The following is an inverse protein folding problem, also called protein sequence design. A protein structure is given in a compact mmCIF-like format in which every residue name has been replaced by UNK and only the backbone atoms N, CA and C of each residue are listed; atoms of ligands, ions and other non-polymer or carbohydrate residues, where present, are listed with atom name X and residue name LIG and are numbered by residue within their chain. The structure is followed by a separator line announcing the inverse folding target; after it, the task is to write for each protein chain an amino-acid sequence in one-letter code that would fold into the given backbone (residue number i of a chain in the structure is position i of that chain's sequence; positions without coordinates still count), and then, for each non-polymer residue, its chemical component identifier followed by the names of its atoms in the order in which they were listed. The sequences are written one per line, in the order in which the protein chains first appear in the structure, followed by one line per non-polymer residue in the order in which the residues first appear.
data_IF_912387905282
#
_entry.id   IF_912387905282
#
_cell.length_a   1.000
_cell.length_b   1.000
_cell.length_c   1.000
_cell.angle_alpha   90.00
_cell.angle_beta   90.00
_cell.angle_gamma   90.00
#
_symmetry.space_group_name_H-M   'P 1'
#
loop_
_entity.id
_entity.type
_entity.pdbx_description
1 polymer ?
#
# COMPACT_ATOMS: atom_id res chain seq x y z
N UNK A 1 -16.02 18.20 -0.73
CA UNK A 1 -15.98 17.17 -1.25
C UNK A 1 -14.51 16.14 -1.25
N UNK A 2 -15.21 15.22 -2.13
CA UNK A 2 -13.63 14.11 -2.03
C UNK A 2 -12.27 15.03 -3.19
N UNK A 3 -12.79 15.71 -3.97
CA UNK A 3 -11.94 16.62 -4.34
C UNK A 3 -10.70 17.44 -3.76
N UNK A 4 -11.79 18.56 -3.23
CA UNK A 4 -11.11 19.09 -2.21
C UNK A 4 -10.44 18.56 -1.15
N UNK A 5 -10.48 17.60 -0.38
CA UNK A 5 -9.93 16.57 0.28
C UNK A 5 -8.43 16.18 -0.57
N UNK A 6 -8.84 15.50 -1.41
CA UNK A 6 -7.55 15.10 -2.70
C UNK A 6 -6.34 16.22 -2.87
N UNK A 7 -6.77 17.40 -2.75
CA UNK A 7 -6.17 18.63 -3.10
C UNK A 7 -5.42 19.02 -1.77
N UNK A 8 -6.10 18.52 -0.67
CA UNK A 8 -5.77 19.16 0.72
C UNK A 8 -4.39 18.11 1.07
N UNK A 9 -5.03 16.55 0.73
CA UNK A 9 -3.87 15.44 0.92
C UNK A 9 -2.64 15.94 0.27
N UNK A 10 -2.60 16.43 -1.09
CA UNK A 10 -1.68 16.60 -2.26
C UNK A 10 -0.92 18.57 -1.69
N UNK A 11 -1.52 19.23 -1.08
CA UNK A 11 -0.64 20.00 -0.34
C UNK A 11 0.54 19.86 1.05
N UNK A 12 -0.45 18.66 1.43
CA UNK A 12 0.02 18.08 2.94
C UNK A 12 1.45 17.51 2.75
N UNK A 13 1.38 16.43 1.59
CA UNK A 13 2.53 15.79 1.33
C UNK A 13 3.76 16.78 0.49
N UNK A 14 3.42 17.97 -0.05
CA UNK A 14 4.22 18.86 -0.22
C UNK A 14 4.94 19.42 0.99
N UNK A 15 4.19 19.82 1.67
CA UNK A 15 4.23 20.71 2.87
C UNK A 15 5.43 19.71 4.06
N UNK A 16 5.10 18.74 4.02
CA UNK A 16 5.54 17.83 5.14
C UNK A 16 6.00 16.35 4.23
N UNK A 17 7.08 17.02 3.17
CA UNK A 17 8.36 15.88 2.49
C UNK A 17 9.20 15.08 3.42
N UNK A 18 9.44 16.44 4.69
CA UNK A 18 10.20 15.50 5.17
C UNK A 18 9.99 14.50 6.53
N UNK A 19 8.58 14.19 6.70
CA UNK A 19 8.02 12.90 7.07
C UNK A 19 8.35 11.61 6.23
N UNK A 20 9.12 11.65 5.20
CA UNK A 20 9.33 10.90 3.88
C UNK A 20 10.90 10.21 5.21
N UNK A 21 11.04 8.93 4.98
CA UNK A 21 12.41 8.24 5.85
C UNK A 21 13.75 8.60 3.89
N UNK A 22 14.49 9.36 3.82
CA UNK A 22 15.66 9.19 2.63
C UNK A 22 15.78 8.08 2.25
N UNK A 23 16.57 6.93 3.69
CA UNK A 23 17.14 5.86 3.85
C UNK A 23 15.69 4.77 2.80
N UNK A 24 14.33 4.66 3.47
CA UNK A 24 13.34 4.42 2.79
C UNK A 24 13.08 4.41 1.01
N UNK A 25 12.83 5.88 1.02
CA UNK A 25 13.08 6.74 0.04
C UNK A 25 13.67 6.18 -1.17
N UNK A 26 15.08 6.04 -0.81
CA UNK A 26 15.79 5.73 -1.88
C UNK A 26 15.92 4.06 -1.87
N UNK A 27 15.29 3.21 -0.90
CA UNK A 27 15.04 1.79 -1.14
C UNK A 27 14.15 1.58 -2.21
N UNK A 28 13.01 2.98 -2.09
CA UNK A 28 11.86 2.57 -2.69
C UNK A 28 12.27 2.59 -4.35
N UNK A 29 12.99 3.83 -4.57
CA UNK A 29 13.32 4.53 -5.75
C UNK A 29 14.46 3.11 -6.20
N UNK A 30 14.92 2.54 -5.80
CA UNK A 30 15.89 2.02 -6.26
C UNK A 30 15.11 0.39 -7.07
N UNK A 31 13.84 0.08 -6.06
CA UNK A 31 13.10 -1.19 -6.23
C UNK A 31 12.51 -0.70 -7.62
N UNK A 32 12.04 0.43 -8.01
CA UNK A 32 11.15 0.75 -8.95
C UNK A 32 12.21 0.94 -10.10
N UNK A 33 13.05 1.35 -9.80
CA UNK A 33 14.48 1.24 -11.35
C UNK A 33 14.44 0.26 -11.69
N UNK A 34 14.81 -0.51 -11.12
CA UNK A 34 14.92 -2.19 -11.14
C UNK A 34 13.88 -3.32 -11.76
N UNK A 35 12.32 -2.15 -11.90
CA UNK A 35 10.81 -3.25 -12.28
C UNK A 35 10.46 -3.92 -11.46
N UNK A 36 11.11 -3.45 -9.99
CA UNK A 36 10.36 -4.51 -9.26
C UNK A 36 8.54 -4.02 -8.98
N UNK A 37 7.77 -4.80 -8.57
CA UNK A 37 6.68 -4.33 -8.04
C UNK A 37 6.83 -4.35 -6.39
N UNK A 38 6.28 -2.85 -6.53
CA UNK A 38 6.27 -2.75 -5.08
C UNK A 38 4.95 -1.77 -4.58
N UNK A 39 4.75 -2.07 -3.17
CA UNK A 39 3.61 -1.68 -2.12
C UNK A 39 3.92 -1.33 -0.88
N UNK A 40 3.70 0.08 -0.88
CA UNK A 40 3.48 0.90 0.48
C UNK A 40 1.98 0.41 0.98
N UNK A 41 2.27 -0.38 2.32
CA UNK A 41 0.96 -0.73 2.89
C UNK A 41 1.17 0.23 4.25
N UNK A 42 0.10 1.03 4.48
CA UNK A 42 -0.18 1.52 5.45
C UNK A 42 -1.49 1.45 6.16
N UNK A 43 -1.47 1.60 7.58
CA UNK A 43 -3.11 1.64 8.01
C UNK A 43 -3.37 3.08 7.83
N UNK A 44 -2.65 3.94 7.45
CA UNK A 44 -3.19 5.43 7.44
C UNK A 44 -4.23 5.30 6.15
N UNK A 45 -5.06 6.75 5.68
CA UNK A 45 -6.30 6.91 4.69
C UNK A 45 -5.23 6.78 3.38
N UNK A 46 -5.04 5.79 2.26
CA UNK A 46 -4.54 5.87 1.30
C UNK A 46 -4.34 7.00 0.33
N UNK A 47 -5.47 8.14 0.43
CA UNK A 47 -5.31 9.59 -0.48
C UNK A 47 -4.57 10.05 0.03
N UNK A 48 -3.85 10.21 1.90
CA UNK A 48 -2.84 11.18 1.91
C UNK A 48 -1.56 10.60 1.96
N UNK A 49 -1.21 9.19 1.69
CA UNK A 49 -0.11 8.01 1.84
C UNK A 49 0.24 8.54 -0.01
N UNK A 50 -0.54 8.11 -1.03
CA UNK A 50 -0.17 8.43 -2.18
C UNK A 50 0.63 9.68 -2.73
N UNK A 51 -0.10 11.07 -2.36
CA UNK A 51 0.52 12.34 -2.51
C UNK A 51 2.11 12.26 -2.20
N UNK A 52 2.47 11.36 -1.62
CA UNK A 52 3.73 11.95 -0.66
C UNK A 52 4.79 10.83 -1.84
N UNK A 53 4.90 10.03 -2.34
CA UNK A 53 5.49 9.44 -3.33
C UNK A 53 5.26 9.98 -5.16
N UNK A 54 4.39 10.30 -4.92
CA UNK A 54 3.90 10.61 -6.81
C UNK A 54 4.12 12.14 -6.56
N UNK A 55 4.54 13.04 -5.56
CA UNK A 55 4.94 14.08 -5.16
C UNK A 55 6.67 14.24 -5.45
N UNK A 56 7.37 12.32 -5.16
CA UNK A 56 8.86 12.36 -5.61
C UNK A 56 9.03 11.76 -6.93
N UNK A 57 8.01 11.72 -7.55
CA UNK A 57 8.16 11.36 -9.18
C UNK A 57 8.34 9.66 -8.86
N UNK A 58 7.92 8.93 -7.69
CA UNK A 58 7.81 7.87 -7.61
C UNK A 58 5.86 7.25 -7.87
N UNK A 59 5.48 7.42 -8.81
CA UNK A 59 4.16 7.14 -8.71
C UNK A 59 3.98 6.37 -9.00
N UNK A 60 4.95 4.79 -9.43
CA UNK A 60 4.77 3.53 -9.56
C UNK A 60 4.55 2.68 -9.10
N UNK A 61 4.88 3.39 -7.85
CA UNK A 61 4.12 2.37 -6.74
C UNK A 61 2.68 2.07 -6.19
N UNK A 62 2.32 1.14 -5.79
CA UNK A 62 0.64 0.82 -5.47
C UNK A 62 0.60 1.46 -3.89
N UNK A 63 -0.32 2.05 -3.70
CA UNK A 63 -0.49 2.45 -2.63
C UNK A 63 -1.74 1.55 -1.16
N UNK A 64 -1.79 0.53 -0.72
CA UNK A 64 -2.64 -0.31 -0.08
C UNK A 64 -2.61 -0.03 1.33
N UNK A 65 -3.65 0.88 1.51
CA UNK A 65 -4.11 2.04 2.50
C UNK A 65 -5.68 1.88 3.15
N UNK A 66 -5.72 2.29 4.35
CA UNK A 66 -7.02 2.48 4.60
C UNK A 66 -7.77 3.01 3.63
N UNK A 67 -9.50 2.54 3.04
CA UNK A 67 -9.93 3.53 2.33
C UNK A 67 -11.33 4.35 3.04
N UNK A 68 -11.41 5.64 2.56
CA UNK A 68 -12.40 6.42 2.92
C UNK A 68 -13.84 5.80 2.29
N UNK A 69 -14.96 5.93 2.44
CA UNK A 69 -16.07 5.72 1.61
C UNK A 69 -16.50 6.87 1.12
N UNK A 70 -16.69 6.99 -0.46
CA UNK A 70 -17.17 8.18 -0.92
C UNK A 70 -18.50 7.72 -1.68
N UNK A 71 -19.21 8.99 -1.20
CA UNK A 71 -21.00 8.73 -2.31
C UNK A 71 -21.37 10.25 -3.08
N UNK A 72 -21.47 10.20 -3.91
CA UNK A 72 -21.78 11.25 -4.72
C UNK A 72 -21.04 12.54 -4.94
N UNK A 73 -19.52 12.41 -4.92
CA UNK A 73 -18.45 12.69 -4.73
C UNK A 73 -18.10 13.69 -3.25
N UNK A 74 -18.88 13.26 -2.72
CA UNK A 74 -18.12 13.76 -0.96
C UNK A 74 -18.16 12.26 -0.58
N UNK A 75 -16.99 12.64 0.81
CA UNK A 75 -17.07 11.85 2.03
C UNK A 75 -17.96 11.51 3.13
N UNK A 76 -17.94 10.55 2.96
CA UNK A 76 -19.18 10.32 4.15
C UNK A 76 -19.07 9.90 5.77
N UNK A 77 -17.41 10.18 5.67
CA UNK A 77 -17.26 10.21 7.32
C UNK A 77 -16.83 8.68 7.85
N UNK A 78 -17.00 7.97 6.88
CA UNK A 78 -16.89 6.25 7.20
C UNK A 78 -15.74 5.93 6.49
N UNK A 79 -14.80 4.38 6.78
CA UNK A 79 -14.56 3.81 6.30
C UNK A 79 -15.30 3.14 4.97
N UNK A 80 -14.30 2.66 3.81
CA UNK A 80 -15.19 1.58 2.94
C UNK A 80 -14.44 0.20 3.11
N UNK A 81 -13.27 0.28 3.73
CA UNK A 81 -12.10 -1.17 3.80
C UNK A 81 -12.13 -0.89 5.43
N UNK A 82 -11.59 -2.71 6.13
CA UNK A 82 -10.76 -2.70 7.06
C UNK A 82 -9.64 -1.73 7.58
N UNK A 83 -9.53 -1.18 8.74
CA UNK A 83 -8.08 -0.75 9.08
C UNK A 83 -6.92 -1.84 8.39
N UNK A 84 -6.07 -1.17 7.33
CA UNK A 84 -5.09 -2.10 6.89
C UNK A 84 -4.34 -2.25 8.02
N UNK A 85 -4.05 -3.18 8.62
CA UNK A 85 -2.89 -2.80 10.00
C UNK A 85 -3.00 -4.79 10.67
N UNK A 86 -1.96 -4.78 10.84
CA UNK A 86 -1.98 -6.75 11.36
C UNK A 86 -2.55 -7.41 10.27
N UNK A 87 -3.10 -8.59 10.24
CA UNK A 87 -3.26 -9.63 9.44
C UNK A 87 -4.18 -8.68 8.14
N UNK A 88 -4.83 -7.54 8.49
CA UNK A 88 -4.94 -7.23 7.14
C UNK A 88 -4.31 -6.60 5.96
N UNK A 89 -3.16 -6.25 6.25
CA UNK A 89 -2.05 -5.90 5.26
C UNK A 89 -1.52 -7.54 4.75
N UNK A 90 -1.46 -8.47 5.11
CA UNK A 90 -1.62 -10.06 4.09
C UNK A 90 -2.47 -9.92 3.53
N UNK A 91 -3.86 -9.89 3.62
CA UNK A 91 -5.01 -10.04 3.32
C UNK A 91 -5.25 -8.98 2.17
N UNK A 92 -4.74 -7.34 2.06
CA UNK A 92 -4.90 -6.60 1.02
C UNK A 92 -3.21 -6.93 0.02
N UNK A 93 -2.47 -7.60 0.63
CA UNK A 93 -1.29 -7.18 -0.17
C UNK A 93 -1.75 -8.97 -1.01
N UNK A 94 -2.17 -10.25 -1.05
CA UNK A 94 -2.65 -11.10 -1.26
C UNK A 94 -3.49 -10.57 -2.66
N UNK A 95 -4.62 -9.89 -1.65
CA UNK A 95 -5.75 -9.42 -2.83
C UNK A 95 -5.39 -8.70 -4.35
N UNK A 96 -4.26 -7.84 -4.00
CA UNK A 96 -3.31 -6.96 -4.89
C UNK A 96 -2.87 -7.88 -5.65
N UNK A 97 -2.10 -9.21 -5.38
CA UNK A 97 -1.46 -10.21 -6.08
C UNK A 97 -2.35 -10.91 -7.25
N UNK A 98 -3.28 -11.41 -6.34
CA UNK A 98 -4.29 -11.90 -7.06
C UNK A 98 -5.53 -11.46 -8.43
N UNK A 99 -5.59 -10.49 -8.28
CA UNK A 99 -6.39 -9.99 -9.51
C UNK A 99 -5.65 -9.56 -10.40
N UNK A 100 -4.35 -9.55 -10.70
CA UNK A 100 -3.43 -9.68 -11.83
C UNK A 100 -3.59 -11.01 -12.48
N UNK A 101 -3.63 -12.20 -12.14
CA UNK A 101 -3.73 -13.41 -12.46
C UNK A 101 -5.01 -13.85 -13.02
N UNK A 102 -5.90 -13.12 -13.14
CA UNK A 102 -7.38 -13.24 -13.52
C UNK A 102 -7.63 -12.85 -14.67
N UNK A 103 -7.04 -12.21 -15.53
CA UNK A 103 -6.82 -11.12 -16.90
C UNK A 103 -6.06 -11.95 -17.72
N UNK A 104 -5.78 -13.40 -18.01
CA UNK A 104 -5.43 -14.09 -18.56
C UNK A 104 -6.31 -15.56 -18.90
N UNK A 105 -7.32 -15.56 -18.63
CA UNK A 105 -8.13 -16.21 -18.82
C UNK A 105 -9.33 -16.23 -19.54
N UNK A 106 -9.62 -16.40 -21.28
CA UNK A 106 -10.93 -16.21 -21.58
C UNK A 106 -12.21 -17.60 -20.97
N UNK A 107 -12.78 -17.06 -20.79
CA UNK A 107 -14.43 -17.78 -20.51
C UNK A 107 -14.62 -19.20 -19.76
N UNK A 108 -15.67 -18.14 -18.78
CA UNK A 108 -16.46 -19.49 -18.92
C UNK A 108 -16.65 -20.01 -17.44
N UNK A 109 -16.40 -19.98 -16.48
CA UNK A 109 -16.95 -20.38 -14.76
C UNK A 109 -17.14 -19.72 -14.09
N UNK A 110 -18.39 -19.25 -13.70
CA UNK A 110 -18.52 -18.60 -12.28
C UNK A 110 -18.06 -19.82 -11.49
N UNK A 111 -17.56 -19.28 -10.66
CA UNK A 111 -17.17 -19.92 -9.20
C UNK A 111 -16.68 -19.62 -8.26
N UNK A 112 -16.55 -19.13 -7.21
CA UNK A 112 -15.70 -18.80 -6.05
C UNK A 112 -14.66 -17.50 -5.85
N UNK A 113 -15.06 -17.21 -4.93
CA UNK A 113 -14.09 -16.09 -4.14
C UNK A 113 -12.91 -16.99 -3.53
N UNK A 114 -12.29 -17.71 -4.31
CA UNK A 114 -10.93 -18.00 -3.66
C UNK A 114 -10.03 -17.26 -3.91
N UNK A 115 -9.50 -16.32 -3.17
CA UNK A 115 -8.24 -15.57 -3.12
C UNK A 115 -6.91 -16.55 -2.97
N UNK A 116 -6.88 -17.30 -4.38
CA UNK A 116 -5.98 -18.39 -4.67
C UNK A 116 -4.81 -17.27 -5.39
N UNK A 117 -4.35 -16.40 -4.77
CA UNK A 117 -2.72 -16.20 -5.61
C UNK A 117 -2.27 -16.80 -5.64
N UNK A 118 -0.91 -17.57 -6.01
CA UNK A 118 -0.01 -18.80 -6.27
C UNK A 118 1.21 -17.98 -5.42
N UNK A 119 1.38 -18.05 -4.06
CA UNK A 119 2.39 -17.48 -3.47
C UNK A 119 4.04 -17.76 -3.39
N UNK A 120 4.05 -18.58 -4.26
CA UNK A 120 5.29 -19.92 -5.00
C UNK A 120 5.62 -18.79 -6.14
N UNK A 121 4.83 -18.09 -6.91
CA UNK A 121 5.43 -17.04 -7.54
C UNK A 121 6.21 -16.00 -7.41
N UNK A 122 6.54 -15.50 -6.22
CA UNK A 122 6.95 -14.08 -5.97
C UNK A 122 7.55 -14.27 -4.73
N UNK A 123 8.82 -14.03 -4.77
CA UNK A 123 9.90 -13.33 -3.48
C UNK A 123 9.42 -12.10 -3.11
N UNK A 124 9.09 -11.94 -1.78
CA UNK A 124 8.38 -10.88 -1.34
C UNK A 124 9.48 -10.34 0.12
N UNK A 125 9.87 -9.26 -0.22
CA UNK A 125 10.93 -8.86 0.85
C UNK A 125 9.77 -7.37 1.48
N UNK A 126 9.73 -7.49 2.92
CA UNK A 126 8.81 -7.21 3.33
C UNK A 126 9.99 -5.84 4.66
N UNK A 127 9.38 -4.66 4.52
CA UNK A 127 10.11 -3.45 6.03
C UNK A 127 9.10 -3.46 6.48
N UNK A 128 9.28 -2.91 7.85
CA UNK A 128 7.99 -2.72 9.06
C UNK A 128 9.42 -1.89 10.10
N UNK A 129 7.90 -0.87 11.10
CA UNK A 129 8.91 -0.36 11.98
C UNK A 129 7.55 -0.64 13.21
N UNK A 130 6.48 -1.36 13.36
CA UNK A 130 5.12 -1.19 14.16
C UNK A 130 5.11 -2.52 14.49
N UNK A 131 4.30 -2.78 15.71
CA UNK A 131 3.04 -4.16 15.60
C UNK A 131 2.29 -4.67 14.64
N UNK A 132 1.92 -3.27 13.89
CA UNK A 132 0.80 -3.42 12.83
C UNK A 132 1.48 -4.38 11.57
N UNK A 133 3.02 -4.05 11.23
CA UNK A 133 3.70 -4.80 10.59
C UNK A 133 4.10 -7.09 10.84
N UNK A 134 3.50 -6.37 11.94
CA UNK A 134 4.30 -8.12 12.35
C UNK A 134 3.98 -9.05 11.18
N UNK A 135 2.23 -9.39 11.18
CA UNK A 135 2.30 -10.21 10.33
C UNK A 135 2.64 -10.06 8.85
N UNK A 136 2.71 -9.01 8.02
CA UNK A 136 3.09 -8.89 6.88
C UNK A 136 4.89 -8.90 7.00
N UNK A 137 5.42 -9.18 7.50
CA UNK A 137 6.78 -9.34 7.99
C UNK A 137 7.00 -10.80 8.34
N UNK A 138 6.13 -11.38 8.73
CA UNK A 138 6.09 -12.84 8.77
C UNK A 138 6.04 -13.52 7.55
N UNK A 139 4.92 -13.16 6.59
CA UNK A 139 4.00 -13.20 5.52
C UNK A 139 5.42 -13.08 4.41
N UNK A 140 5.74 -12.35 4.58
CA UNK A 140 7.53 -12.20 3.09
C UNK A 140 8.53 -13.44 3.46
N UNK A 141 9.43 -13.73 2.05
CA UNK A 141 10.08 -14.28 2.10
C UNK A 141 11.64 -13.65 3.31
N UNK A 142 11.35 -12.07 2.92
CA UNK A 142 12.33 -11.60 3.75
C UNK A 142 11.71 -10.44 4.48
N UNK A 143 11.49 -10.38 5.60
CA UNK A 143 10.84 -9.59 6.66
C UNK A 143 12.02 -8.77 7.30
N UNK A 144 12.14 -7.64 7.16
CA UNK A 144 12.99 -6.96 8.31
C UNK A 144 12.39 -5.75 9.03
N UNK A 145 13.02 -5.64 9.92
CA UNK A 145 12.40 -4.76 11.14
C UNK A 145 13.15 -3.38 11.01
N UNK A 146 12.57 -2.45 10.36
CA UNK A 146 13.55 -0.94 10.94
C UNK A 146 13.20 -0.29 11.99
N UNK A 147 14.10 0.49 12.36
CA UNK A 147 14.20 0.97 13.39
C UNK A 147 13.09 1.84 13.60
N UNK A 148 12.15 2.60 13.88
CA UNK A 148 11.53 3.56 14.36
C UNK A 148 12.61 4.73 14.70
N UNK A 149 12.65 5.85 14.11
CA UNK A 149 13.79 7.19 14.02
C UNK A 149 12.94 7.55 15.63
N UNK A 150 13.69 7.29 16.83
CA UNK A 150 13.65 8.21 17.93
C UNK A 150 14.36 9.10 17.44
N UNK A 151 13.53 10.41 17.19
CA UNK A 151 13.97 11.98 17.27
C UNK A 151 14.89 12.02 18.70
N UNK A 152 16.12 12.21 18.42
CA UNK A 152 16.76 12.82 19.82
C UNK A 152 16.60 13.93 19.86
#
# INVERSE_FOLDING_TARGET
STRAFNLLCQDFAKERSSLLRPDMIALVGRAVEDKKKVFIVSASIDNWVRPFFTTQGIGEVEVLGTKVEEKDGCLTGRFSTANCYGAEKVRRISKALSSKSDEEKPSGEAKKPALSFDRSRYHITAYGDSRGDKEMLAFADEGHLVNSHKSE
#
